data_IF_670014260978
#
_entry.id   IF_670014260978
#
_cell.length_a   1.000
_cell.length_b   1.000
_cell.length_c   1.000
_cell.angle_alpha   90.00
_cell.angle_beta   90.00
_cell.angle_gamma   90.00
#
_symmetry.space_group_name_H-M   'P 1'
#
loop_
_entity.id
_entity.type
_entity.pdbx_description
1 polymer ?
#
# COMPACT_ATOMS: atom_id res chain seq x y z
N UNK A 1 -13.28 -3.62 -6.39
CA UNK A 1 -11.76 -3.73 -6.99
C UNK A 1 -10.99 -2.58 -6.44
N UNK A 2 -9.75 -2.89 -5.82
CA UNK A 2 -8.28 -1.75 -5.89
C UNK A 2 -7.50 -2.02 -6.60
N UNK A 3 -6.56 -1.72 -7.48
CA UNK A 3 -5.48 -1.44 -8.00
C UNK A 3 -4.32 -0.74 -7.92
N UNK A 4 -3.22 -0.91 -7.90
CA UNK A 4 -2.10 -0.85 -7.26
C UNK A 4 -1.12 -0.16 -8.41
N UNK A 5 -1.19 0.28 -9.32
CA UNK A 5 -0.14 0.57 -10.68
C UNK A 5 0.81 1.47 -10.63
N UNK A 6 2.33 0.93 -10.63
CA UNK A 6 3.18 1.50 -11.11
C UNK A 6 4.02 1.72 -11.96
N UNK A 7 4.86 2.07 -13.52
CA UNK A 7 5.61 1.69 -13.99
C UNK A 7 7.39 1.27 -13.47
N UNK A 8 7.39 2.36 -12.49
CA UNK A 8 8.42 2.39 -12.11
C UNK A 8 8.58 1.33 -10.84
N UNK A 9 9.48 0.49 -10.84
CA UNK A 9 10.25 -0.38 -9.38
C UNK A 9 10.19 0.26 -8.02
N UNK A 10 10.37 -0.11 -6.87
CA UNK A 10 11.00 0.71 -5.86
C UNK A 10 10.01 1.89 -5.41
N UNK A 11 8.88 2.35 -6.01
CA UNK A 11 8.61 3.39 -5.27
C UNK A 11 7.45 2.84 -4.31
N UNK A 12 7.11 1.48 -3.93
CA UNK A 12 6.53 0.97 -2.76
C UNK A 12 5.15 0.40 -2.85
N UNK A 13 4.75 -0.32 -4.02
CA UNK A 13 3.80 -0.83 -4.64
C UNK A 13 3.20 -1.79 -3.47
N UNK A 14 3.43 -2.96 -3.24
CA UNK A 14 4.17 -3.90 -2.29
C UNK A 14 3.60 -3.36 -0.87
N UNK A 15 4.44 -2.47 -0.40
CA UNK A 15 4.31 -1.95 0.80
C UNK A 15 3.34 -1.24 1.00
N UNK A 16 2.32 -0.71 0.24
CA UNK A 16 1.13 0.60 0.10
C UNK A 16 -0.10 -0.77 0.39
N UNK A 17 0.00 -1.58 -0.52
CA UNK A 17 -0.67 -2.47 -0.65
C UNK A 17 -0.85 -3.84 0.63
N UNK A 18 0.35 -3.86 0.98
CA UNK A 18 0.57 -4.59 1.80
C UNK A 18 0.33 -4.69 3.82
N UNK A 19 0.95 -2.79 3.81
CA UNK A 19 0.79 -2.91 5.14
C UNK A 19 -0.24 -1.69 5.05
N UNK A 20 -1.21 -0.90 4.17
CA UNK A 20 -2.16 -0.09 4.22
C UNK A 20 -3.70 -0.54 3.74
N UNK A 21 -3.30 -0.89 2.28
CA UNK A 21 -4.37 -1.34 1.59
C UNK A 21 -4.88 -2.49 2.23
N UNK A 22 -4.53 -3.49 2.95
CA UNK A 22 -4.17 -4.81 3.09
C UNK A 22 -5.62 -4.94 4.80
N UNK A 23 -4.35 -4.49 5.54
CA UNK A 23 -4.87 -4.53 7.04
C UNK A 23 -6.14 -3.57 6.96
N UNK A 24 -6.39 -2.32 5.85
CA UNK A 24 -7.64 -1.14 6.02
C UNK A 24 -8.94 -2.35 5.46
N UNK A 25 -8.87 -3.05 4.37
CA UNK A 25 -9.91 -3.94 3.60
C UNK A 25 -10.16 -5.01 4.49
N UNK A 26 -8.88 -5.49 5.59
CA UNK A 26 -9.32 -6.32 6.19
C UNK A 26 -9.68 -6.39 7.51
N UNK A 27 -9.92 -5.05 8.40
CA UNK A 27 -11.13 -4.19 9.28
C UNK A 27 -12.22 -3.76 9.12
N UNK A 28 -12.19 -4.04 7.39
CA UNK A 28 -13.40 -3.49 7.27
C UNK A 28 -14.25 -4.78 7.09
N UNK A 29 -13.68 -5.39 6.21
CA UNK A 29 -14.62 -6.60 5.52
C UNK A 29 -14.95 -7.66 7.32
N UNK A 30 -13.65 -7.96 7.91
CA UNK A 30 -13.73 -8.68 9.13
C UNK A 30 -12.79 -9.77 8.59
N UNK A 31 -12.65 -10.45 7.11
CA UNK A 31 -12.02 -11.56 6.60
C UNK A 31 -10.68 -11.38 5.55
N UNK A 32 -10.40 -12.56 5.37
CA UNK A 32 -9.36 -12.36 4.81
C UNK A 32 -9.47 -11.42 3.18
N UNK A 33 -8.60 -10.64 2.65
CA UNK A 33 -8.60 -9.82 1.51
C UNK A 33 -7.88 -10.79 0.24
N UNK A 34 -8.62 -10.48 -0.74
CA UNK A 34 -7.86 -11.48 -1.90
C UNK A 34 -6.98 -10.81 -2.13
N UNK A 35 -5.26 -10.80 -2.20
CA UNK A 35 -4.49 -10.04 -2.84
C UNK A 35 -3.37 -11.15 -3.63
N UNK A 36 -3.83 -10.14 -5.02
CA UNK A 36 -3.69 -10.63 -6.34
C UNK A 36 -2.35 -9.82 -6.92
N UNK A 37 -1.06 -10.53 -6.97
CA UNK A 37 0.23 -10.36 -7.59
C UNK A 37 0.37 -10.58 -8.85
N UNK A 38 0.21 -9.94 -9.95
CA UNK A 38 0.93 -9.70 -11.15
C UNK A 38 2.15 -9.50 -11.35
N UNK A 39 3.46 -10.21 -11.50
CA UNK A 39 4.52 -9.82 -11.72
C UNK A 39 4.99 -10.79 -12.56
N UNK A 40 6.12 -10.75 -13.66
CA UNK A 40 6.63 -11.82 -14.29
C UNK A 40 8.83 -11.83 -13.69
N UNK A 41 8.70 -10.95 -13.38
CA UNK A 41 9.85 -10.63 -13.02
C UNK A 41 10.54 -10.21 -11.26
N UNK A 42 9.69 -10.32 -10.56
CA UNK A 42 9.79 -10.13 -9.19
C UNK A 42 8.66 -11.37 -8.09
N UNK A 43 9.23 -11.64 -7.66
CA UNK A 43 8.68 -12.47 -6.64
C UNK A 43 8.73 -11.84 -5.51
N UNK A 44 7.79 -11.07 -4.91
CA UNK A 44 7.55 -10.06 -3.64
C UNK A 44 6.95 -10.53 -2.81
N UNK A 45 6.18 -11.56 -3.09
CA UNK A 45 4.67 -12.71 -2.64
C UNK A 45 5.60 -13.81 -1.72
N UNK A 46 7.64 -13.89 -1.73
CA UNK A 46 7.95 -14.28 -0.46
C UNK A 46 8.41 -13.77 0.43
N UNK A 47 7.89 -11.91 0.62
CA UNK A 47 7.68 -10.99 1.38
C UNK A 47 6.15 -11.63 2.15
N UNK A 48 6.19 -11.65 3.79
CA UNK A 48 5.20 -11.72 3.79
C UNK A 48 3.93 -13.13 4.09
N UNK A 49 4.96 -14.21 4.12
CA UNK A 49 4.87 -15.76 4.43
C UNK A 49 3.62 -16.11 5.54
N UNK A 50 3.70 -15.27 6.56
CA UNK A 50 2.80 -15.80 7.66
C UNK A 50 2.00 -14.47 8.10
N UNK A 51 1.44 -14.18 7.16
CA UNK A 51 0.18 -12.82 7.31
C UNK A 51 -1.29 -13.41 6.94
N UNK A 52 -2.15 -13.51 7.60
CA UNK A 52 -3.43 -13.81 8.35
C UNK A 52 -4.70 -13.25 7.75
N UNK A 53 -4.08 -12.07 7.16
CA UNK A 53 -4.92 -10.99 6.69
C UNK A 53 -5.60 -11.33 5.28
N UNK A 54 -4.79 -11.78 4.51
CA UNK A 54 -4.87 -12.19 3.13
C UNK A 54 -5.10 -12.73 2.42
N UNK A 55 -5.81 -13.56 1.65
CA UNK A 55 -5.82 -14.73 0.49
C UNK A 55 -4.29 -14.00 -0.56
N UNK A 56 -3.06 -14.64 -0.72
CA UNK A 56 -2.30 -14.31 -2.15
C UNK A 56 -2.82 -15.42 -3.06
N UNK A 57 -2.43 -14.60 -4.27
CA UNK A 57 -2.35 -15.42 -5.37
C UNK A 57 -1.39 -15.01 -6.53
N UNK A 58 -1.28 -15.37 -6.95
CA UNK A 58 -0.18 -14.97 -8.35
C UNK A 58 -0.78 -15.45 -9.59
N UNK A 59 -0.64 -14.27 -10.44
CA UNK A 59 -1.55 -14.41 -11.84
C UNK A 59 -0.16 -13.88 -12.57
N UNK A 60 -0.04 -14.27 -13.36
CA UNK A 60 1.13 -14.48 -14.77
C UNK A 60 0.58 -13.48 -15.84
N UNK A 61 1.63 -13.06 -16.68
CA UNK A 61 0.82 -11.19 -17.64
C UNK A 61 0.13 -12.09 -18.80
N UNK A 62 0.07 -14.10 -18.74
CA UNK A 62 -0.66 -14.34 -20.15
C UNK A 62 -2.15 -14.77 -19.70
N UNK A 63 -2.46 -14.36 -18.39
CA UNK A 63 -3.94 -14.31 -17.57
C UNK A 63 -4.16 -13.52 -17.48
N UNK A 64 -4.29 -12.34 -18.10
CA UNK A 64 -4.80 -11.14 -17.25
C UNK A 64 -6.40 -10.95 -17.68
N UNK A 65 -7.02 -11.79 -19.01
CA UNK A 65 -8.32 -12.05 -18.87
C UNK A 65 -8.81 -12.51 -17.86
N UNK A 66 -8.16 -13.03 -16.71
CA UNK A 66 -9.04 -13.62 -15.79
C UNK A 66 -9.23 -12.19 -14.76
N UNK A 67 -8.38 -10.72 -15.17
CA UNK A 67 -8.88 -9.77 -14.15
C UNK A 67 -10.60 -8.86 -14.90
N UNK A 68 -10.89 -9.34 -16.33
CA UNK A 68 -12.17 -8.61 -16.59
C UNK A 68 -13.27 -9.50 -15.77
N UNK A 69 -13.80 -10.62 -15.34
CA UNK A 69 -14.39 -11.05 -14.53
C UNK A 69 -14.43 -10.54 -13.13
N UNK A 70 -13.70 -10.08 -12.40
CA UNK A 70 -13.26 -10.02 -11.16
C UNK A 70 -13.47 -8.27 -11.28
N UNK A 71 -13.15 -7.68 -12.11
CA UNK A 71 -13.67 -6.20 -12.16
C UNK A 71 -15.06 -6.19 -12.31
N UNK A 72 -15.53 -7.18 -12.97
CA UNK A 72 -17.49 -6.92 -12.74
C UNK A 72 -18.00 -7.22 -11.65
N UNK A 73 -17.26 -8.02 -10.76
CA UNK A 73 -17.66 -9.05 -9.75
C UNK A 73 -17.26 -8.18 -8.51
N UNK A 74 -16.48 -7.66 -8.29
CA UNK A 74 -15.79 -6.97 -7.25
C UNK A 74 -16.48 -5.61 -6.80
N UNK A 75 -17.83 -5.54 -6.11
CA UNK A 75 -18.44 -4.57 -5.96
C UNK A 75 -18.20 -3.86 -4.47
N UNK A 76 -17.66 -4.66 -3.54
CA UNK A 76 -17.34 -4.55 -2.55
C UNK A 76 -15.31 -4.22 -2.05
N UNK A 77 -14.62 -3.93 -3.02
CA UNK A 77 -13.30 -3.77 -3.15
C UNK A 77 -12.38 -4.68 -2.14
N UNK A 78 -13.21 -5.92 -2.58
CA UNK A 78 -12.43 -7.44 -1.31
C UNK A 78 -10.74 -7.76 -1.84
N UNK A 79 -10.35 -6.90 -3.41
CA UNK A 79 -9.80 -7.75 -4.20
C UNK A 79 -8.68 -6.63 -4.30
N UNK A 80 -7.26 -6.67 -4.12
CA UNK A 80 -5.90 -5.96 -4.21
C UNK A 80 -5.14 -6.68 -5.26
N UNK A 81 -5.24 -5.86 -6.43
CA UNK A 81 -3.89 -6.08 -7.39
C UNK A 81 -2.79 -5.25 -7.42
N UNK A 82 -1.54 -5.55 -6.78
CA UNK A 82 -0.24 -5.57 -7.10
C UNK A 82 0.32 -5.94 -8.41
N UNK A 83 0.53 -4.48 -9.13
CA UNK A 83 0.94 -5.03 -10.59
C UNK A 83 2.75 -4.60 -10.46
N UNK A 84 3.11 -5.51 -11.45
CA UNK A 84 4.49 -5.48 -11.40
C UNK A 84 4.92 -4.34 -12.30
N UNK A 85 6.54 -3.75 -11.99
CA UNK A 85 6.77 -2.73 -12.54
C UNK A 85 7.03 -2.47 -14.26
N UNK A 86 7.59 -1.46 -15.00
CA UNK A 86 7.79 -1.14 -16.40
C UNK A 86 6.76 -2.13 -17.32
N UNK A 87 6.91 -3.10 -17.88
CA UNK A 87 6.67 -3.86 -19.17
C UNK A 87 4.92 -3.93 -18.52
N UNK A 88 4.88 -4.90 -16.97
CA UNK A 88 3.77 -5.40 -16.83
C UNK A 88 2.62 -4.80 -16.15
N UNK A 89 3.02 -3.78 -15.83
CA UNK A 89 2.03 -2.10 -15.44
C UNK A 89 1.33 -1.67 -16.38
N UNK A 90 2.16 -1.64 -17.89
CA UNK A 90 1.80 -1.05 -19.43
C UNK A 90 0.08 -2.54 -19.97
N UNK A 91 0.99 -3.94 -19.71
CA UNK A 91 0.03 -4.97 -19.99
C UNK A 91 -1.30 -4.69 -19.22
N UNK A 92 -1.00 -4.39 -17.77
CA UNK A 92 -2.49 -4.98 -17.26
C UNK A 92 -3.06 -3.78 -17.54
N UNK A 93 -2.86 -2.16 -17.63
CA UNK A 93 -3.36 -1.09 -18.16
C UNK A 93 -4.25 -1.40 -19.37
N UNK A 94 -3.23 -1.98 -20.54
CA UNK A 94 -3.65 -1.88 -21.76
C UNK A 94 -5.08 -3.04 -21.75
N UNK A 95 -4.75 -4.40 -21.22
CA UNK A 95 -5.82 -5.03 -20.99
C UNK A 95 -7.56 -4.25 -20.41
N UNK A 96 -6.86 -3.64 -18.69
CA UNK A 96 -8.72 -3.53 -18.48
C UNK A 96 -8.71 -2.61 -19.39
N UNK A 97 -8.26 -1.27 -20.03
CA UNK A 97 -8.80 -0.37 -21.17
C UNK A 97 -9.59 -0.97 -22.02
N UNK A 98 -9.36 -2.44 -22.45
CA UNK A 98 -10.61 -3.19 -23.47
C UNK A 98 -11.49 -3.19 -22.98
N UNK A 99 -11.61 -3.09 -21.24
CA UNK A 99 -13.07 -4.05 -21.11
C UNK A 99 -13.76 -2.72 -20.00
N UNK A 100 -12.93 -1.80 -19.36
CA UNK A 100 -12.91 -0.38 -18.95
C UNK A 100 -13.04 -1.05 -17.50
N UNK A 101 -13.16 0.05 -16.91
CA UNK A 101 -13.24 -0.27 -15.26
C UNK A 101 -14.40 0.13 -14.60
N UNK A 102 -15.54 -0.10 -14.95
CA UNK A 102 -17.15 -0.15 -14.78
C UNK A 102 -17.36 1.17 -13.47
N UNK A 103 -16.61 1.88 -13.52
CA UNK A 103 -16.65 2.76 -12.26
C UNK A 103 -15.89 2.02 -10.70
N UNK A 104 -15.85 0.25 -10.84
CA UNK A 104 -15.81 -0.34 -9.77
C UNK A 104 -14.28 -0.52 -9.41
N UNK A 105 -13.72 -0.05 -10.11
CA UNK A 105 -12.05 -0.12 -9.71
C UNK A 105 -11.55 1.42 -8.86
N UNK A 106 -11.07 1.07 -7.73
CA UNK A 106 -10.15 2.50 -7.37
C UNK A 106 -9.07 2.60 -7.66
N UNK A 107 -8.25 3.23 -8.04
CA UNK A 107 -6.58 3.21 -8.30
C UNK A 107 -6.04 3.73 -7.43
N UNK A 108 -4.75 3.32 -6.82
CA UNK A 108 -3.85 3.69 -6.05
C UNK A 108 -2.75 4.28 -6.51
N UNK A 109 -2.07 5.05 -6.74
CA UNK A 109 -1.08 5.57 -7.58
C UNK A 109 0.50 6.07 -6.61
N UNK A 110 1.67 5.10 -6.04
CA UNK A 110 2.19 4.90 -5.13
C UNK A 110 3.30 5.91 -6.11
N UNK A 111 3.96 6.80 -5.36
CA UNK A 111 5.01 7.53 -5.47
C UNK A 111 5.84 7.93 -4.22
N UNK A 112 7.45 8.28 -4.18
CA UNK A 112 8.30 8.71 -3.76
C UNK A 112 8.51 10.31 -3.69
N UNK A 113 9.13 11.21 -3.15
CA UNK A 113 9.69 12.24 -3.45
C UNK A 113 10.52 12.91 -4.28
N UNK A 114 11.08 11.54 -5.42
CA UNK A 114 12.07 11.91 -6.06
C UNK A 114 11.06 12.78 -7.54
N UNK A 115 12.01 13.43 -8.32
CA UNK A 115 11.86 13.80 -9.21
C UNK A 115 10.88 12.96 -10.61
N UNK A 116 11.40 11.67 -10.63
CA UNK A 116 11.80 11.02 -11.72
C UNK A 116 10.39 10.09 -11.20
N UNK A 117 10.09 10.35 -10.03
CA UNK A 117 8.98 9.43 -9.14
C UNK A 117 7.71 10.13 -9.47
N UNK A 118 7.55 11.17 -9.68
CA UNK A 118 6.21 11.88 -9.96
C UNK A 118 5.88 12.15 -11.33
N UNK A 119 6.96 12.15 -12.27
CA UNK A 119 6.96 12.13 -13.86
C UNK A 119 6.23 10.65 -14.04
N UNK A 120 6.43 9.25 -13.34
CA UNK A 120 6.49 8.17 -13.46
C UNK A 120 4.55 8.09 -13.05
N UNK A 121 4.52 9.20 -11.72
CA UNK A 121 3.39 8.96 -11.25
C UNK A 121 2.28 9.75 -12.60
N UNK A 122 2.63 10.93 -12.85
CA UNK A 122 1.97 11.84 -14.13
C UNK A 122 1.70 10.23 -14.82
N UNK A 123 2.95 10.33 -15.37
CA UNK A 123 2.24 9.13 -16.76
C UNK A 123 1.45 7.71 -16.20
N UNK A 124 1.23 7.09 -15.33
CA UNK A 124 0.73 6.03 -15.14
C UNK A 124 -0.81 6.48 -14.93
N UNK A 125 -0.77 7.60 -14.02
CA UNK A 125 -2.21 8.63 -14.05
C UNK A 125 -2.81 8.51 -15.49
N UNK A 126 -2.15 9.47 -16.28
CA UNK A 126 -2.27 9.55 -17.93
C UNK A 126 -3.12 8.43 -18.41
N UNK A 127 -1.98 7.31 -18.33
CA UNK A 127 -2.92 6.26 -18.77
C UNK A 127 -4.15 5.66 -18.43
N UNK A 128 -4.33 5.62 -17.03
CA UNK A 128 -5.68 5.99 -16.01
C UNK A 128 -6.46 6.34 -16.32
N UNK A 129 -6.21 7.68 -16.98
CA UNK A 129 -7.40 8.59 -17.40
C UNK A 129 -8.22 7.96 -18.68
N UNK A 130 -7.54 6.89 -19.61
CA UNK A 130 -7.62 6.67 -20.82
C UNK A 130 -8.98 5.43 -20.50
N UNK A 131 -9.09 5.16 -19.19
CA UNK A 131 -10.03 4.08 -19.49
C UNK A 131 -10.79 4.31 -17.73
N UNK A 132 -10.33 5.35 -16.87
CA UNK A 132 -11.49 6.18 -15.88
C UNK A 132 -11.56 7.32 -16.39
N UNK A 133 -13.27 7.35 -16.56
CA UNK A 133 -13.90 8.36 -16.79
C UNK A 133 -14.16 10.02 -15.13
N UNK A 134 -13.96 8.82 -13.89
CA UNK A 134 -14.27 9.81 -13.12
C UNK A 134 -12.87 9.53 -12.31
N UNK A 135 -11.78 10.29 -12.55
CA UNK A 135 -10.69 10.48 -11.76
C UNK A 135 -10.33 10.78 -10.69
N UNK A 136 -11.42 11.87 -10.54
CA UNK A 136 -11.62 12.74 -9.16
C UNK A 136 -11.96 11.31 -7.95
N UNK A 137 -12.76 10.45 -8.26
CA UNK A 137 -13.05 10.06 -6.97
C UNK A 137 -12.71 8.78 -7.04
N UNK A 138 -11.68 8.11 -8.26
CA UNK A 138 -11.54 6.83 -8.51
C UNK A 138 -9.81 6.77 -8.39
N UNK A 139 -8.88 7.77 -8.46
CA UNK A 139 -7.93 8.04 -7.83
C UNK A 139 -7.41 8.77 -7.22
N UNK A 140 -6.63 7.56 -6.46
CA UNK A 140 -5.66 8.21 -4.70
C UNK A 140 -4.45 7.98 -5.40
N UNK A 141 -3.43 8.70 -4.29
CA UNK A 141 -2.22 9.11 -4.39
C UNK A 141 -1.46 8.62 -3.19
N UNK A 142 -0.32 8.00 -2.95
CA UNK A 142 0.45 6.80 -1.65
C UNK A 142 1.42 7.61 -2.00
N UNK A 143 1.38 8.77 -0.90
CA UNK A 143 2.77 9.68 -0.83
C UNK A 143 4.25 8.60 0.16
N UNK A 144 4.67 7.78 -0.44
CA UNK A 144 5.32 6.75 0.32
C UNK A 144 6.75 7.59 0.30
N UNK A 145 7.21 7.31 1.65
CA UNK A 145 8.51 6.86 2.47
C UNK A 145 8.50 8.72 3.14
N UNK A 146 7.49 9.01 3.51
CA UNK A 146 7.35 10.56 4.25
C UNK A 146 8.19 10.49 5.05
N UNK A 147 8.56 11.35 5.40
CA UNK A 147 9.74 11.41 6.59
C UNK A 147 9.10 11.59 8.22
N UNK A 148 8.10 12.45 7.63
CA UNK A 148 6.82 13.47 8.94
C UNK A 148 5.52 12.57 8.18
N UNK A 149 4.59 12.77 9.50
CA UNK A 149 3.26 12.74 9.05
C UNK A 149 2.85 14.83 9.26
N UNK A 150 3.40 15.56 9.63
CA UNK A 150 3.25 17.02 9.96
C UNK A 150 2.88 17.28 8.15
N UNK A 151 1.54 18.44 7.72
CA UNK A 151 1.19 18.49 6.95
C UNK A 151 2.08 19.79 6.26
N UNK A 152 2.48 20.21 6.67
CA UNK A 152 4.01 21.03 5.90
C UNK A 152 5.34 20.46 5.52
N UNK A 153 5.99 19.77 6.53
CA UNK A 153 6.61 19.02 6.25
C UNK A 153 6.61 18.02 4.68
N UNK A 154 5.13 17.22 4.79
CA UNK A 154 4.84 16.49 3.67
C UNK A 154 5.00 17.58 2.16
N UNK A 155 4.25 18.55 2.27
CA UNK A 155 4.14 19.46 1.26
C UNK A 155 5.72 19.88 0.71
N UNK A 156 6.71 20.19 1.57
CA UNK A 156 7.61 20.40 1.41
C UNK A 156 8.02 19.40 0.71
N UNK A 157 8.48 18.02 1.40
CA UNK A 157 9.16 16.76 0.83
C UNK A 157 8.85 15.98 -0.15
N UNK A 158 7.28 16.36 -0.64
CA UNK A 158 6.42 16.21 -1.94
C UNK A 158 6.41 17.17 -3.34
N UNK A 159 7.38 17.44 -3.28
CA UNK A 159 7.88 19.02 -4.41
C UNK A 159 7.23 18.05 -5.58
N UNK A 160 7.67 17.09 -6.30
CA UNK A 160 6.51 16.60 -7.62
C UNK A 160 5.19 16.35 -7.22
N UNK A 161 4.82 16.51 -6.37
CA UNK A 161 3.26 16.37 -5.85
C UNK A 161 2.44 17.56 -6.22
N UNK A 162 3.12 18.63 -4.81
CA UNK A 162 2.69 19.89 -4.81
C UNK A 162 2.80 20.80 -5.51
N UNK A 163 4.41 20.63 -6.22
CA UNK A 163 4.84 22.16 -6.64
C UNK A 163 5.64 22.60 -5.59
N UNK A 164 6.80 23.34 -5.64
CA UNK A 164 6.73 24.28 -5.04
C UNK A 164 7.06 26.14 -5.37
N UNK A 165 7.02 27.18 -4.66
CA UNK A 165 7.06 28.84 -5.31
C UNK A 165 8.43 29.12 -5.92
N UNK A 166 9.32 28.68 -5.18
CA UNK A 166 10.25 29.48 -6.25
C UNK A 166 11.27 28.46 -6.83
N UNK A 167 11.09 27.31 -7.21
CA UNK A 167 11.57 26.08 -8.07
C UNK A 167 10.60 26.09 -9.60
N UNK A 168 11.17 25.97 -10.42
CA UNK A 168 10.32 25.41 -11.58
C UNK A 168 10.26 24.17 -12.31
N UNK A 169 8.90 23.94 -10.86
CA UNK A 169 8.24 22.38 -10.91
C UNK A 169 7.63 22.69 -12.67
N UNK A 170 7.70 22.44 -12.97
CA UNK A 170 6.89 22.20 -14.10
C UNK A 170 6.56 20.84 -14.05
N UNK A 171 4.99 20.46 -14.50
CA UNK A 171 4.44 19.30 -14.70
C UNK A 171 4.56 18.67 -13.32
N UNK A 172 4.11 19.20 -12.13
CA UNK A 172 3.46 18.55 -10.76
C UNK A 172 1.80 17.98 -10.84
N UNK A 173 1.92 16.97 -9.89
CA UNK A 173 0.12 16.06 -9.69
C UNK A 173 -0.39 16.96 -9.38
N UNK A 174 -0.63 18.18 -8.61
CA UNK A 174 -1.46 19.11 -8.44
C UNK A 174 -1.85 20.09 -9.78
N UNK A 175 -1.26 20.11 -10.83
CA UNK A 175 -0.86 20.73 -11.79
C UNK A 175 -2.09 19.93 -12.66
N UNK A 176 -2.16 18.89 -12.77
CA UNK A 176 -3.06 17.95 -13.66
C UNK A 176 -4.59 17.74 -12.64
N UNK A 177 -4.25 17.72 -11.69
CA UNK A 177 -5.49 17.11 -10.77
C UNK A 177 -6.02 18.13 -9.74
N UNK A 178 -7.04 18.75 -9.80
CA UNK A 178 -7.60 19.66 -8.58
C UNK A 178 -7.92 18.94 -7.65
N UNK A 179 -7.52 19.33 -6.44
CA UNK A 179 -7.49 18.82 -5.29
C UNK A 179 -7.65 16.85 -5.34
N UNK A 180 -6.41 17.02 -5.74
CA UNK A 180 -5.84 15.22 -5.25
C UNK A 180 -5.97 14.53 -4.25
N UNK A 181 -7.15 13.23 -4.15
CA UNK A 181 -6.86 12.45 -2.87
C UNK A 181 -5.98 11.90 -2.75
N UNK A 182 -4.85 12.34 -1.70
CA UNK A 182 -3.94 11.49 -0.98
C UNK A 182 -3.80 11.51 0.62
N UNK A 183 -2.77 10.29 0.42
CA UNK A 183 -2.45 10.07 1.84
C UNK A 183 -0.81 9.68 1.85
N UNK A 184 -0.14 9.73 3.23
CA UNK A 184 1.17 9.96 3.27
C UNK A 184 1.59 8.56 4.21
N UNK A 185 2.51 7.86 3.93
CA UNK A 185 2.80 6.29 4.61
C UNK A 185 4.28 7.01 4.85
N UNK A 186 4.66 7.00 5.96
CA UNK A 186 5.85 7.00 6.86
C UNK A 186 6.95 6.01 6.63
N UNK A 187 7.70 6.35 6.39
CA UNK A 187 9.24 5.37 6.57
C UNK A 187 9.41 5.02 8.02
N UNK A 188 9.40 3.84 8.37
CA UNK A 188 9.28 3.52 9.55
C UNK A 188 10.41 2.52 9.67
N UNK A 189 11.25 1.67 10.26
CA UNK A 189 12.07 0.48 10.33
C UNK A 189 11.56 -0.88 10.84
N UNK A 190 10.22 0.00 11.36
CA UNK A 190 8.68 -1.24 11.67
C UNK A 190 8.46 -2.29 10.68
N UNK A 191 8.18 -1.37 9.41
CA UNK A 191 8.30 -1.50 8.27
C UNK A 191 9.05 -2.68 7.65
N UNK A 192 10.10 -2.49 7.85
CA UNK A 192 10.97 -3.16 7.37
C UNK A 192 11.60 -4.72 8.28
N UNK A 193 10.86 -4.19 9.41
CA UNK A 193 11.15 -5.75 10.48
C UNK A 193 10.00 -6.50 9.95
N UNK A 194 8.80 -5.98 9.97
CA UNK A 194 7.82 -6.56 9.49
C UNK A 194 7.58 -7.74 8.37
N UNK A 195 8.28 -7.18 7.41
CA UNK A 195 8.21 -7.94 6.26
C UNK A 195 9.57 -9.02 6.91
N UNK A 196 10.90 -8.70 7.14
CA UNK A 196 11.53 -10.31 7.66
C UNK A 196 10.87 -11.08 8.81
N UNK A 197 9.64 -10.56 9.19
CA UNK A 197 9.40 -11.35 9.96
C UNK A 197 7.89 -12.15 9.11
N UNK A 198 7.40 -12.05 8.11
CA UNK A 198 6.51 -12.18 7.00
C UNK A 198 5.33 -11.88 7.37
N UNK A 199 5.37 -10.61 8.35
CA UNK A 199 4.25 -10.30 8.69
C UNK A 199 3.47 -8.80 8.34
N UNK A 200 2.31 -8.22 8.44
CA UNK A 200 1.90 -6.62 8.08
C UNK A 200 2.62 -6.03 9.62
N UNK A 201 2.54 -5.10 9.87
CA UNK A 201 2.79 -3.90 10.73
C UNK A 201 1.40 -4.14 11.69
N UNK A 202 0.56 -3.69 11.04
CA UNK A 202 -0.77 -3.65 11.44
C UNK A 202 -0.91 -5.25 12.39
N UNK A 203 -0.75 -6.54 12.08
CA UNK A 203 -0.72 -7.99 12.58
C UNK A 203 0.18 -7.88 14.06
N UNK A 204 1.48 -7.58 13.66
CA UNK A 204 2.53 -6.90 14.69
C UNK A 204 1.96 -6.36 16.16
N UNK A 205 1.54 -5.35 15.33
CA UNK A 205 0.87 -4.34 16.65
C UNK A 205 -0.48 -5.02 17.21
N UNK A 206 -1.33 -5.96 16.84
CA UNK A 206 -2.31 -6.60 17.60
C UNK A 206 -1.87 -7.54 17.37
N UNK A 207 -1.09 -8.41 17.34
CA UNK A 207 -0.79 -9.73 18.21
C UNK A 207 -0.96 -9.47 19.43
N UNK A 208 -1.42 -11.04 19.86
CA UNK A 208 -2.06 -10.63 21.63
C UNK A 208 -0.74 -11.19 22.53
N UNK A 209 0.17 -11.59 21.74
CA UNK A 209 1.46 -12.63 22.52
C UNK A 209 2.05 -11.76 23.73
N UNK A 210 2.31 -12.13 25.14
CA UNK A 210 2.53 -11.11 26.21
C UNK A 210 4.26 -11.32 26.01
N UNK A 211 4.96 -10.81 25.63
CA UNK A 211 6.18 -11.00 25.20
C UNK A 211 6.69 -10.37 26.31
N UNK A 212 6.10 -9.65 27.32
CA UNK A 212 6.77 -9.21 28.62
C UNK A 212 7.11 -10.37 29.90
N UNK A 213 6.03 -11.50 29.51
CA UNK A 213 5.61 -12.25 30.22
C UNK A 213 6.47 -13.83 29.77
N UNK A 214 6.71 -13.75 28.48
CA UNK A 214 7.36 -14.59 27.97
C UNK A 214 9.13 -14.43 28.38
N UNK A 215 9.13 -12.86 28.34
CA UNK A 215 10.75 -12.75 28.92
C UNK A 215 11.49 -13.16 29.71
N UNK A 216 10.34 -12.79 31.31
CA UNK A 216 10.54 -13.37 32.55
C UNK A 216 10.68 -14.56 32.89
N UNK A 217 9.61 -15.28 32.03
CA UNK A 217 9.89 -16.87 32.03
C UNK A 217 11.18 -17.48 31.88
N UNK A 218 11.33 -16.68 30.43
CA UNK A 218 12.82 -17.44 30.28
C UNK A 218 14.08 -17.02 31.02
N UNK A 219 13.87 -15.94 31.72
CA UNK A 219 14.86 -15.36 32.62
C UNK A 219 14.82 -16.43 33.81
N UNK A 220 13.90 -16.37 34.67
CA UNK A 220 13.71 -17.35 35.57
C UNK A 220 14.04 -19.03 35.39
N UNK A 221 13.81 -19.44 34.22
CA UNK A 221 14.08 -20.88 33.71
C UNK A 221 16.24 -20.59 33.07
N UNK A 222 16.75 -19.57 33.45
CA UNK A 222 18.07 -19.05 32.86
C UNK A 222 18.25 -19.33 31.75
N UNK A 223 17.06 -19.33 30.94
CA UNK A 223 17.85 -18.87 29.41
C UNK A 223 17.37 -17.46 28.79
N UNK A 224 18.83 -16.77 29.09
CA UNK A 224 19.12 -15.93 28.63
C UNK A 224 18.68 -15.18 26.86
N UNK A 225 18.79 -16.01 26.40
CA UNK A 225 19.13 -16.37 24.97
C UNK A 225 17.24 -15.77 24.91
N UNK A 226 16.54 -16.82 25.06
CA UNK A 226 15.16 -16.35 24.90
C UNK A 226 14.63 -15.10 25.25
N UNK A 227 15.01 -14.93 26.68
CA UNK A 227 14.91 -13.96 27.22
C UNK A 227 15.16 -12.26 26.71
N UNK A 228 16.39 -12.15 25.78
CA UNK A 228 16.68 -10.78 24.78
C UNK A 228 15.56 -11.00 24.17
N UNK A 229 15.34 -12.03 23.31
CA UNK A 229 14.68 -12.52 22.21
C UNK A 229 13.38 -11.61 22.09
N UNK A 230 12.51 -11.91 23.26
CA UNK A 230 11.43 -12.00 23.74
C UNK A 230 11.48 -10.20 24.05
N UNK A 231 12.54 -9.60 24.49
CA UNK A 231 12.77 -8.56 25.11
C UNK A 231 12.17 -7.56 23.55
N UNK A 232 13.36 -7.88 22.93
CA UNK A 232 12.92 -7.49 21.26
C UNK A 232 11.79 -7.64 20.54
N UNK A 233 10.99 -8.94 20.44
CA UNK A 233 9.46 -8.31 20.31
C UNK A 233 8.42 -8.45 21.06
N UNK A 234 9.28 -7.34 22.22
CA UNK A 234 8.20 -6.92 23.51
C UNK A 234 8.63 -5.45 22.34
N UNK A 235 9.68 -4.74 22.22
CA UNK A 235 9.91 -3.10 21.46
C UNK A 235 9.15 -3.28 20.38
N UNK A 236 9.41 -3.98 19.31
CA UNK A 236 8.47 -4.14 18.01
C UNK A 236 7.28 -4.18 18.26
N UNK A 237 6.46 -4.53 18.77
CA UNK A 237 5.12 -4.88 18.91
C UNK A 237 4.93 -3.30 19.78
N UNK A 238 5.38 -2.57 20.36
CA UNK A 238 5.05 -1.58 21.13
C UNK A 238 5.38 -0.21 19.69
N UNK A 239 6.51 -0.46 19.42
CA UNK A 239 6.63 0.67 17.80
C UNK A 239 5.66 0.20 16.71
N UNK A 240 4.92 -1.35 16.47
CA UNK A 240 4.11 -1.76 15.81
C UNK A 240 3.06 -0.89 16.38
N UNK A 241 2.75 -0.79 17.13
CA UNK A 241 1.03 -0.23 18.39
C UNK A 241 1.58 1.61 17.73
N UNK A 242 2.64 2.11 18.24
CA UNK A 242 2.54 3.09 17.68
C UNK A 242 2.69 3.78 16.48
N UNK A 243 3.37 3.33 15.58
CA UNK A 243 3.38 3.36 14.11
C UNK A 243 1.86 2.76 13.41
N UNK A 244 0.89 1.96 14.11
CA UNK A 244 -0.82 2.20 13.85
C UNK A 244 -1.44 2.72 14.25
N UNK A 245 -1.42 3.82 15.64
CA UNK A 245 -1.49 4.87 15.97
C UNK A 245 -1.52 5.92 15.37
N UNK A 246 0.08 6.29 15.33
CA UNK A 246 0.05 8.18 14.82
C UNK A 246 0.27 7.71 12.71
N UNK A 247 0.32 6.46 12.32
CA UNK A 247 0.25 6.80 10.95
C UNK A 247 -1.25 5.74 10.31
N UNK A 248 -1.18 4.71 10.58
CA UNK A 248 -2.33 3.93 9.81
C UNK A 248 -3.39 4.25 10.37
N UNK A 249 -3.58 4.36 11.21
CA UNK A 249 -5.40 4.72 11.95
C UNK A 249 -5.49 6.30 10.97
N UNK A 250 -4.87 6.86 10.92
CA UNK A 250 -4.49 8.51 10.15
C UNK A 250 -5.37 8.19 8.79
N UNK A 251 -4.45 6.93 8.29
CA UNK A 251 -4.86 6.84 6.49
C UNK A 251 -6.07 6.04 6.59
N UNK A 252 -6.52 5.42 7.55
CA UNK A 252 -7.59 4.78 7.64
C UNK A 252 -9.06 5.61 7.93
N UNK A 253 -8.64 6.53 8.70
CA UNK A 253 -10.01 7.81 8.45
C UNK A 253 -9.84 8.35 7.35
N UNK A 254 -8.96 8.56 6.83
CA UNK A 254 -8.77 9.11 5.34
C UNK A 254 -9.44 8.26 4.10
N UNK A 255 -9.46 6.89 3.96
CA UNK A 255 -9.80 5.96 3.28
C UNK A 255 -11.08 5.98 3.32
N UNK A 256 -11.36 5.89 4.73
CA UNK A 256 -13.34 5.49 4.89
C UNK A 256 -13.54 7.06 4.39
N UNK A 257 -12.96 8.24 3.91
CA UNK A 257 -14.13 9.27 3.27
C UNK A 257 -14.16 8.77 1.77
N UNK A 258 -13.32 8.29 0.93
CA UNK A 258 -12.94 8.02 -0.50
C UNK A 258 -13.12 6.22 -0.86
N UNK A 259 -13.54 5.26 0.37
CA UNK A 259 -13.60 4.15 -0.08
C UNK A 259 -14.64 3.82 0.07
N UNK A 260 -16.05 3.91 -0.29
CA UNK A 260 -17.23 3.70 0.32
C UNK A 260 -17.30 1.89 -0.29
N UNK A 261 -17.26 1.61 0.99
CA UNK A 261 -17.19 -0.25 1.34
C UNK A 261 -18.78 -1.02 1.32
N UNK A 262 -19.21 -1.27 0.43
CA UNK A 262 -20.49 -1.45 0.70
C UNK A 262 -20.68 -3.09 1.51
N UNK A 263 -21.27 -3.34 2.57
CA UNK A 263 -21.51 -4.31 3.63
C UNK A 263 -22.28 -5.47 2.73
#
# INVERSE_FOLDING_TARGET
MIIIPQTKGGVGKSTVAMQVIAPYLYKKHGKKVTYIEIDDENNDSQSFTRTQIVNKRMLGTNKLTELDELILMDDKHEIIVDVGGNKTSTLVLEEIKKVGSFGNVKWIIPLGDGELDGKNAIATMKKIKKIEQNMEDNILFALNRAISMDKDYIEEQFINFFGHKYLDSNSVICDFVKDPKYFPVKNDKVITMSRYLGSTVWEMAYNNTDFAKKAMQAKELGDIESARKFLFFRRIQTEAKDYVLGTLNKIFTDLDKWLEIKK
#
